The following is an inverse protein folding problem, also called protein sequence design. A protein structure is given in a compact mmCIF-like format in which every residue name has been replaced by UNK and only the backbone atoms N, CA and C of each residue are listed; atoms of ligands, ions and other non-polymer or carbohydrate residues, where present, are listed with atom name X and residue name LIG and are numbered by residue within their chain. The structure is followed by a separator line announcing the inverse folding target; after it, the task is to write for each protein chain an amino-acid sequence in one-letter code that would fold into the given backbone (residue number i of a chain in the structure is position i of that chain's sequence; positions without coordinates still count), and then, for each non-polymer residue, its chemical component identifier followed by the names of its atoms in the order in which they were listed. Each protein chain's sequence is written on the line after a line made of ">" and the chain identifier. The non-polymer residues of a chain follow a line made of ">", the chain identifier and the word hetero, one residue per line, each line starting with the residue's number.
data_IF_286447557246
#
_entry.id   IF_286447557246
#
_cell.length_a   1.000
_cell.length_b   1.000
_cell.length_c   1.000
_cell.angle_alpha   90.00
_cell.angle_beta   90.00
_cell.angle_gamma   90.00
#
_symmetry.space_group_name_H-M   'P 1'
#
loop_
_entity.id
_entity.type
_entity.pdbx_description
1 polymer ?
#
# COMPACT_ATOMS: atom_id res chain seq x y z
N UNK A 1 -6.38 -10.63 -26.52
CA UNK A 1 -4.90 -11.46 -26.08
C UNK A 1 -4.81 -10.90 -24.75
N UNK A 2 -4.88 -9.44 -24.53
CA UNK A 2 -4.66 -9.05 -23.41
C UNK A 2 -5.98 -9.33 -22.39
N UNK A 3 -7.14 -9.45 -22.10
CA UNK A 3 -8.37 -9.67 -21.75
C UNK A 3 -7.71 -11.07 -21.55
N UNK A 4 -7.71 -12.12 -22.40
CA UNK A 4 -7.40 -13.42 -21.74
C UNK A 4 -6.80 -13.40 -20.31
N UNK A 5 -5.34 -12.83 -20.19
CA UNK A 5 -4.51 -13.05 -19.18
C UNK A 5 -4.92 -12.13 -17.99
N UNK A 6 -6.06 -11.01 -17.88
CA UNK A 6 -6.65 -10.29 -16.95
C UNK A 6 -7.49 -11.95 -16.70
N UNK A 7 -8.34 -12.47 -17.38
CA UNK A 7 -9.27 -13.32 -16.68
C UNK A 7 -8.47 -14.76 -15.87
N UNK A 8 -7.33 -14.89 -16.77
CA UNK A 8 -6.66 -15.87 -16.02
C UNK A 8 -5.79 -15.69 -14.73
N UNK A 9 -5.47 -14.31 -14.75
CA UNK A 9 -4.72 -13.98 -13.47
C UNK A 9 -5.96 -13.64 -12.45
N UNK A 10 -6.96 -13.17 -12.62
CA UNK A 10 -8.44 -13.35 -12.03
C UNK A 10 -8.48 -14.39 -11.49
N UNK A 11 -8.84 -15.39 -12.38
CA UNK A 11 -9.22 -17.09 -11.48
C UNK A 11 -7.69 -17.57 -10.98
N UNK A 12 -6.69 -17.23 -11.16
CA UNK A 12 -5.46 -17.83 -10.33
C UNK A 12 -5.72 -17.40 -9.02
N UNK A 13 -5.73 -15.56 -8.99
CA UNK A 13 -5.75 -15.00 -7.72
C UNK A 13 -7.28 -15.39 -6.85
N UNK A 14 -8.53 -15.46 -7.18
CA UNK A 14 -8.98 -15.94 -6.78
C UNK A 14 -8.93 -17.35 -6.42
N UNK A 15 -8.50 -18.33 -6.92
CA UNK A 15 -8.30 -19.82 -6.51
C UNK A 15 -7.12 -20.13 -5.63
N UNK A 16 -5.91 -18.74 -5.35
CA UNK A 16 -4.63 -19.12 -4.49
C UNK A 16 -6.20 -18.42 -3.02
N UNK A 17 -6.71 -17.25 -3.45
CA UNK A 17 -7.68 -16.63 -1.88
C UNK A 17 -8.44 -17.91 -1.26
N UNK A 18 -8.92 -18.84 -2.71
CA UNK A 18 -9.83 -19.57 -1.47
C UNK A 18 -9.57 -20.97 -1.30
N UNK A 19 -8.17 -21.31 -2.30
CA UNK A 19 -6.94 -22.32 -0.67
C UNK A 19 -6.51 -21.80 0.06
N UNK A 20 -6.11 -20.97 0.57
CA UNK A 20 -6.01 -20.02 1.56
C UNK A 20 -6.72 -20.15 2.50
N UNK A 21 -8.44 -20.02 1.90
CA UNK A 21 -9.74 -20.05 2.95
C UNK A 21 -9.67 -21.19 3.73
N UNK A 22 -9.27 -22.32 2.93
CA UNK A 22 -9.36 -23.67 3.32
C UNK A 22 -8.51 -24.21 4.73
N UNK A 23 -7.49 -23.19 5.17
CA UNK A 23 -6.59 -23.22 6.24
C UNK A 23 -6.79 -22.08 7.76
N UNK A 24 -8.15 -21.58 7.04
CA UNK A 24 -8.56 -20.59 8.42
C UNK A 24 -9.94 -21.26 9.27
N UNK A 25 -9.74 -21.50 10.38
CA UNK A 25 -10.65 -22.65 11.31
C UNK A 25 -10.63 -21.90 12.32
N UNK A 26 -10.30 -20.60 12.92
CA UNK A 26 -10.51 -19.92 14.12
C UNK A 26 -10.85 -18.07 14.02
N UNK A 27 -11.21 -17.44 14.61
CA UNK A 27 -11.06 -15.70 14.86
C UNK A 27 -9.72 -15.46 14.49
N UNK A 28 -8.62 -16.19 15.34
CA UNK A 28 -6.93 -15.53 15.19
C UNK A 28 -6.32 -15.91 13.91
N UNK A 29 -6.89 -17.06 13.17
CA UNK A 29 -6.43 -17.76 11.91
C UNK A 29 -7.27 -16.65 10.40
N UNK A 30 -8.53 -15.74 11.26
CA UNK A 30 -8.44 -15.15 10.45
C UNK A 30 -8.39 -13.56 10.31
N UNK A 31 -8.24 -13.49 11.43
CA UNK A 31 -8.18 -12.02 11.98
C UNK A 31 -6.53 -11.38 11.58
N UNK A 32 -5.56 -11.91 11.83
CA UNK A 32 -4.36 -12.10 12.45
C UNK A 32 -3.03 -13.38 11.41
N UNK A 33 -3.86 -14.01 10.65
CA UNK A 33 -3.41 -15.06 9.96
C UNK A 33 -2.67 -16.25 10.93
N UNK A 34 -3.06 -16.47 12.22
CA UNK A 34 -2.06 -16.85 13.10
C UNK A 34 -1.13 -16.87 13.99
N UNK A 35 -0.99 -15.24 13.27
CA UNK A 35 0.73 -15.28 13.88
C UNK A 35 1.72 -16.11 13.52
N UNK A 36 1.46 -16.18 12.18
CA UNK A 36 2.71 -17.49 11.69
C UNK A 36 3.31 -16.51 10.17
N UNK A 37 3.27 -15.50 10.24
CA UNK A 37 3.26 -15.27 8.96
C UNK A 37 5.09 -14.97 8.90
N UNK A 38 5.68 -15.41 8.05
CA UNK A 38 7.34 -15.24 7.88
C UNK A 38 7.37 -13.71 7.06
N UNK A 39 8.84 -13.51 6.75
CA UNK A 39 9.06 -12.44 7.05
C UNK A 39 8.97 -11.69 5.41
N UNK A 40 9.60 -12.42 4.73
CA UNK A 40 8.92 -12.30 3.13
C UNK A 40 7.47 -11.72 2.76
N UNK A 41 6.69 -13.00 3.46
CA UNK A 41 5.00 -12.57 3.08
C UNK A 41 4.49 -11.14 3.98
N UNK A 42 5.03 -11.10 5.35
CA UNK A 42 4.72 -9.84 6.25
C UNK A 42 5.45 -8.56 5.33
N UNK A 43 6.37 -8.39 4.81
CA UNK A 43 7.30 -7.37 4.09
C UNK A 43 5.99 -7.10 2.65
N UNK A 44 6.10 -7.92 1.94
CA UNK A 44 5.04 -7.77 1.13
C UNK A 44 3.87 -7.12 1.41
N UNK A 45 3.10 -8.09 2.26
CA UNK A 45 1.70 -7.62 2.58
C UNK A 45 1.67 -5.93 3.27
N UNK A 46 2.20 -5.47 4.17
CA UNK A 46 3.10 -4.46 4.66
C UNK A 46 2.96 -3.45 3.30
N UNK A 47 3.99 -3.73 1.98
CA UNK A 47 4.29 -3.26 1.16
C UNK A 47 2.85 -2.43 0.64
N UNK A 48 2.43 -4.26 -0.11
CA UNK A 48 1.16 -3.84 -0.60
C UNK A 48 0.16 -3.03 -0.16
N UNK A 49 -0.27 -2.92 1.02
CA UNK A 49 -0.94 -1.92 1.82
C UNK A 49 -0.93 -0.27 1.41
N UNK A 50 0.44 0.28 1.20
CA UNK A 50 0.83 1.56 1.28
C UNK A 50 0.84 1.12 -0.54
N UNK A 51 1.30 0.55 -1.41
CA UNK A 51 1.22 0.45 -2.87
C UNK A 51 0.01 0.02 -3.30
N UNK A 52 -0.82 0.80 -3.46
CA UNK A 52 -2.35 0.71 -3.80
C UNK A 52 -2.54 1.35 -5.43
N UNK A 53 -3.37 1.60 -5.73
CA UNK A 53 -3.93 2.28 -7.35
C UNK A 53 -3.49 3.08 -7.15
N UNK A 54 -3.58 4.56 -5.84
CA UNK A 54 -3.22 5.41 -5.66
C UNK A 54 -2.05 6.22 -5.96
N UNK A 55 -0.94 4.85 -5.60
CA UNK A 55 0.33 4.87 -5.74
C UNK A 55 0.59 4.85 -6.98
N UNK A 56 -0.24 4.14 -7.67
CA UNK A 56 0.49 3.85 -9.33
C UNK A 56 -0.32 5.02 -10.00
N UNK A 57 -1.59 5.52 -10.05
CA UNK A 57 -1.83 6.52 -10.54
C UNK A 57 -1.91 7.74 -10.33
N UNK A 58 -1.98 7.92 -9.14
CA UNK A 58 -2.28 9.13 -8.13
C UNK A 58 -0.77 10.44 -7.64
N UNK A 59 -0.01 9.20 -7.22
CA UNK A 59 1.75 10.08 -6.93
C UNK A 59 2.19 10.14 -8.61
N UNK A 60 1.61 9.31 -9.34
CA UNK A 60 2.31 9.56 -10.59
C UNK A 60 1.91 11.29 -11.67
N UNK A 61 0.84 11.29 -11.25
CA UNK A 61 0.23 12.46 -11.60
C UNK A 61 0.68 13.43 -10.81
N UNK A 62 0.41 13.50 -9.80
CA UNK A 62 1.03 14.09 -9.06
C UNK A 62 2.32 14.58 -8.81
N UNK A 63 3.20 14.17 -9.33
CA UNK A 63 4.67 14.11 -9.84
C UNK A 63 4.83 14.84 -10.69
N UNK A 64 4.19 14.61 -12.19
CA UNK A 64 4.39 15.01 -13.43
C UNK A 64 3.50 16.49 -13.44
N UNK A 65 2.74 17.02 -12.31
CA UNK A 65 1.90 18.25 -12.07
C UNK A 65 3.15 19.14 -11.22
N UNK A 66 3.68 18.38 -10.04
CA UNK A 66 3.81 19.07 -8.58
C UNK A 66 5.39 18.86 -8.46
N UNK A 67 5.93 17.64 -8.99
CA UNK A 67 7.58 17.31 -9.25
C UNK A 67 7.52 16.89 -7.51
N UNK A 68 8.67 16.73 -6.94
CA UNK A 68 9.27 15.76 -5.89
C UNK A 68 8.23 16.58 -4.36
N UNK A 69 8.25 17.68 -4.42
CA UNK A 69 7.04 18.75 -3.76
C UNK A 69 5.96 17.98 -3.30
N UNK A 70 5.05 17.88 -4.69
CA UNK A 70 3.91 17.72 -4.43
C UNK A 70 3.92 16.03 -3.37
N UNK A 71 4.66 14.75 -3.70
CA UNK A 71 4.65 13.85 -3.56
C UNK A 71 5.29 13.45 -2.05
N UNK A 72 5.24 14.19 -1.40
CA UNK A 72 5.83 14.06 -0.14
C UNK A 72 5.06 13.47 1.06
N UNK A 73 3.66 13.37 0.64
CA UNK A 73 3.15 12.37 1.63
C UNK A 73 3.75 10.86 0.81
N UNK A 74 3.51 10.80 0.00
CA UNK A 74 3.50 9.39 -0.56
C UNK A 74 5.01 9.55 -1.68
N UNK A 75 6.15 8.69 -1.62
CA UNK A 75 6.07 7.43 -0.71
C UNK A 75 6.67 8.05 0.47
N UNK A 76 7.32 9.34 1.18
CA UNK A 76 8.09 9.90 2.19
C UNK A 76 7.66 9.44 3.40
N UNK A 77 6.39 10.23 3.44
CA UNK A 77 5.71 9.99 4.58
C UNK A 77 5.25 8.74 4.75
N UNK A 78 4.43 8.07 4.08
CA UNK A 78 3.86 6.72 4.31
C UNK A 78 5.63 5.88 4.40
N UNK A 79 6.75 5.58 4.20
CA UNK A 79 7.44 5.22 4.51
C UNK A 79 7.95 5.39 5.59
N UNK A 80 7.85 6.59 6.46
CA UNK A 80 8.11 6.69 8.02
C UNK A 80 6.93 6.22 8.64
N UNK A 81 6.12 6.47 8.42
CA UNK A 81 4.93 5.79 8.80
C UNK A 81 5.29 4.22 9.31
N UNK A 82 5.71 3.52 8.58
CA UNK A 82 5.46 2.05 8.34
C UNK A 82 6.85 1.70 9.20
N UNK A 83 8.23 2.68 9.36
CA UNK A 83 9.45 2.30 10.48
C UNK A 83 8.59 2.49 11.60
N UNK A 84 7.94 3.43 11.98
CA UNK A 84 7.53 4.18 13.26
C UNK A 84 6.20 3.09 13.79
N UNK A 85 5.49 2.54 13.11
CA UNK A 85 4.54 1.87 13.19
C UNK A 85 4.83 0.49 13.59
N UNK A 86 5.87 -0.05 12.41
CA UNK A 86 6.71 -1.22 13.00
C UNK A 86 7.53 -1.47 14.25
N UNK A 87 8.71 -0.45 14.36
CA UNK A 87 8.97 -0.44 15.82
C UNK A 87 8.00 -0.40 17.16
N UNK A 88 7.08 0.65 16.84
CA UNK A 88 5.75 0.46 17.98
C UNK A 88 5.01 -0.27 17.76
N UNK A 89 4.34 -1.36 17.23
CA UNK A 89 3.63 -2.09 17.28
C UNK A 89 4.40 -3.35 17.56
N UNK A 90 5.68 -3.60 16.93
CA UNK A 90 6.84 -4.72 16.90
C UNK A 90 7.21 -4.84 19.01
N UNK A 91 7.16 -3.77 19.37
CA UNK A 91 7.42 -3.96 20.70
C UNK A 91 6.56 -3.75 21.38
N UNK A 92 5.60 -3.36 21.50
CA UNK A 92 4.73 -2.59 22.54
C UNK A 92 3.70 -3.33 22.27
N UNK A 93 2.78 -3.26 21.35
CA UNK A 93 1.37 -4.10 21.01
C UNK A 93 1.20 -5.50 20.68
N UNK A 94 2.58 -6.07 20.25
CA UNK A 94 2.58 -7.55 19.49
C UNK A 94 2.98 -8.35 20.98
N UNK A 95 3.29 -7.57 21.79
CA UNK A 95 3.48 -8.52 23.46
C UNK A 95 1.87 -8.68 23.82
N UNK A 96 1.10 -7.47 23.63
CA UNK A 96 -0.75 -7.60 24.35
C UNK A 96 -1.43 -8.57 23.84
N UNK A 97 -0.86 -9.12 22.82
CA UNK A 97 -1.97 -10.64 21.68
C UNK A 97 -3.31 -10.12 21.77
N UNK A 98 -3.63 -9.14 21.52
CA UNK A 98 -4.47 -8.15 20.98
C UNK A 98 -4.72 -8.40 19.37
N UNK A 99 -6.59 -8.51 19.34
CA UNK A 99 -6.47 -8.80 17.68
C UNK A 99 -6.50 -7.45 16.84
N UNK A 100 -7.53 -6.69 17.82
CA UNK A 100 -7.75 -4.83 17.07
C UNK A 100 -7.21 -4.02 17.84
N UNK A 101 -7.19 -2.96 17.03
CA UNK A 101 -7.02 -1.33 18.30
C UNK A 101 -7.16 -1.26 18.88
N UNK A 102 -8.64 -1.51 18.38
CA UNK A 102 -10.21 -0.87 19.27
C UNK A 102 -9.59 -1.92 21.06
N UNK A 103 -9.19 -3.20 20.89
CA UNK A 103 -8.36 -3.87 21.80
C UNK A 103 -7.76 -3.41 23.20
N UNK A 104 -6.74 -2.87 22.20
CA UNK A 104 -5.96 -1.91 23.15
C UNK A 104 -6.59 -0.87 23.84
N UNK A 105 -7.72 0.42 23.44
CA UNK A 105 -8.15 1.01 24.00
C UNK A 105 -9.13 0.57 25.09
N UNK A 106 -9.39 -0.70 24.63
CA UNK A 106 -10.73 -1.33 25.75
C UNK A 106 -9.58 -1.82 26.85
N UNK A 107 -8.37 -2.32 27.08
CA UNK A 107 -7.77 -2.61 27.88
C UNK A 107 -7.27 -1.67 28.58
N UNK A 108 -6.53 -0.35 27.48
CA UNK A 108 -6.14 0.83 28.17
C UNK A 108 -7.35 1.91 28.93
N UNK A 109 -8.45 1.96 28.29
CA UNK A 109 -9.30 2.74 29.02
C UNK A 109 -10.86 1.86 29.37
N UNK A 110 -11.56 1.80 28.92
CA UNK A 110 -13.04 1.29 28.71
C UNK A 110 -13.48 0.85 27.52
N UNK A 111 -14.87 -0.11 27.39
CA UNK A 111 -15.64 -0.46 26.30
C UNK A 111 -16.43 0.81 25.23
N UNK A 112 -16.68 1.74 25.58
CA UNK A 112 -17.20 2.99 25.26
C UNK A 112 -16.18 3.47 24.17
N UNK A 113 -14.88 3.64 24.98
CA UNK A 113 -13.68 4.10 23.90
C UNK A 113 -13.30 3.56 22.60
N UNK A 114 -13.37 1.85 23.21
CA UNK A 114 -13.22 0.82 21.73
C UNK A 114 -14.50 1.10 21.07
N UNK A 115 -15.51 1.17 21.04
CA UNK A 115 -16.28 1.89 20.49
C UNK A 115 -16.54 2.57 19.45
N UNK A 116 -16.16 3.62 19.98
CA UNK A 116 -15.95 4.81 19.31
C UNK A 116 -14.92 5.09 18.52
N UNK A 117 -13.80 4.64 19.25
CA UNK A 117 -12.23 4.82 17.91
C UNK A 117 -12.32 3.65 17.17
N UNK A 118 -13.56 2.40 17.15
CA UNK A 118 -13.85 1.19 16.06
C UNK A 118 -13.91 2.01 15.06
N UNK A 119 -15.26 2.81 15.32
CA UNK A 119 -16.65 3.33 14.58
C UNK A 119 -15.33 4.19 13.58
N UNK A 120 -15.13 5.29 14.65
CA UNK A 120 -13.78 6.25 13.56
C UNK A 120 -12.89 5.87 12.55
N UNK A 121 -12.28 4.68 13.28
CA UNK A 121 -11.45 3.77 12.24
C UNK A 121 -11.98 3.42 11.05
N UNK A 122 -13.63 2.51 11.01
CA UNK A 122 -14.31 2.01 10.19
C UNK A 122 -14.57 3.25 9.22
N UNK A 123 -15.35 4.67 9.37
CA UNK A 123 -15.48 5.45 8.78
C UNK A 123 -14.24 5.94 8.27
N UNK A 124 -13.18 6.11 8.55
CA UNK A 124 -11.94 6.72 8.09
C UNK A 124 -11.43 5.69 6.15
N UNK A 125 -12.06 4.18 6.85
CA UNK A 125 -11.82 3.40 5.65
C UNK A 125 -12.95 3.59 4.72
N UNK A 126 -13.67 3.87 4.52
CA UNK A 126 -14.80 4.21 3.64
C UNK A 126 -14.34 5.12 2.49
N UNK A 127 -13.70 5.99 2.81
CA UNK A 127 -13.03 7.25 1.93
C UNK A 127 -12.15 6.34 0.87
N UNK A 128 -11.29 5.53 1.57
CA UNK A 128 -10.10 5.11 1.05
C UNK A 128 -10.36 3.50 0.34
N UNK A 129 -11.28 2.56 0.80
CA UNK A 129 -11.79 1.60 -0.34
C UNK A 129 -12.68 2.25 -1.14
N UNK A 130 -13.51 3.17 -1.16
CA UNK A 130 -14.07 3.91 -2.39
C UNK A 130 -13.43 4.52 -3.12
N UNK A 131 -11.91 4.69 -2.83
CA UNK A 131 -10.98 5.53 -4.04
C UNK A 131 -10.60 3.84 -4.72
N UNK A 132 -9.94 2.80 -3.85
CA UNK A 132 -9.81 1.75 -4.64
C UNK A 132 -10.91 1.08 -5.86
N UNK A 133 -12.01 1.09 -5.31
CA UNK A 133 -13.47 0.33 -5.73
C UNK A 133 -13.36 1.40 -7.11
N UNK A 134 -13.21 2.78 -7.22
CA UNK A 134 -13.23 3.92 -8.20
C UNK A 134 -11.86 2.96 -9.12
N UNK A 135 -10.90 3.01 -9.00
CA UNK A 135 -9.77 2.57 -9.78
C UNK A 135 -9.63 1.43 -10.52
N UNK A 136 -10.34 0.69 -9.44
CA UNK A 136 -11.19 -0.61 -10.16
C UNK A 136 -11.64 -1.02 -11.21
N UNK A 137 -12.59 -0.16 -11.12
CA UNK A 137 -13.64 0.27 -12.30
C UNK A 137 -13.17 0.80 -13.22
N UNK A 138 -12.17 1.56 -13.07
CA UNK A 138 -11.57 2.21 -14.14
C UNK A 138 -10.32 1.33 -14.83
N UNK A 139 -9.77 0.61 -14.34
CA UNK A 139 -9.03 -0.37 -14.96
C UNK A 139 -9.87 -1.65 -16.06
N UNK A 140 -10.79 -2.07 -15.42
CA UNK A 140 -12.08 -3.31 -16.07
C UNK A 140 -12.15 -2.06 -17.56
N UNK A 141 -12.81 -0.82 -17.23
CA UNK A 141 -13.07 0.32 -18.64
C UNK A 141 -12.34 0.32 -20.06
N UNK A 142 -11.08 0.35 -18.79
CA UNK A 142 -9.85 0.81 -20.01
C UNK A 142 -9.45 -0.55 -20.47
N UNK A 143 -9.00 -1.65 -19.44
CA UNK A 143 -8.89 -2.96 -20.28
C UNK A 143 -9.63 -3.79 -21.31
N UNK A 144 -10.94 -3.42 -20.99
CA UNK A 144 -12.16 -3.72 -22.18
C UNK A 144 -12.40 -2.98 -23.46
N UNK A 145 -11.30 -1.81 -23.46
CA UNK A 145 -11.97 -1.01 -24.58
C UNK A 145 -13.65 0.04 -24.53
N UNK A 146 -13.82 -0.22 -23.24
CA UNK A 146 -15.17 0.33 -22.96
C UNK A 146 -16.28 -0.23 -22.92
N UNK A 147 -16.09 -2.10 -23.32
CA UNK A 147 -17.25 -2.43 -23.79
C UNK A 147 -17.94 -2.65 -22.21
N UNK A 148 -16.81 -2.79 -20.94
CA UNK A 148 -17.81 -2.60 -19.63
C UNK A 148 -17.29 -1.38 -18.97
N UNK A 149 -18.82 -0.81 -18.65
CA UNK A 149 -18.63 0.56 -17.60
C UNK A 149 -18.07 0.42 -16.48
N UNK A 150 -17.78 1.58 -16.43
CA UNK A 150 -16.62 1.81 -14.63
C UNK A 150 -17.57 1.07 -13.93
N UNK A 151 -19.02 1.34 -13.48
CA UNK A 151 -19.52 1.16 -12.92
C UNK A 151 -20.04 -0.37 -12.42
N UNK A 152 -19.80 -1.50 -13.50
CA UNK A 152 -20.33 -2.75 -13.69
C UNK A 152 -18.80 -3.02 -13.40
N UNK A 153 -17.57 -2.47 -13.90
CA UNK A 153 -16.38 -2.87 -13.81
C UNK A 153 -16.24 -3.13 -11.96
N UNK A 154 -16.68 -1.65 -11.20
CA UNK A 154 -16.82 -1.68 -9.58
C UNK A 154 -17.44 -2.54 -9.00
N UNK A 155 -18.81 -3.43 -9.49
CA UNK A 155 -19.13 -4.19 -9.03
C UNK A 155 -18.32 -5.64 -9.23
N UNK A 156 -18.06 -6.00 -10.36
CA UNK A 156 -17.31 -7.16 -10.56
C UNK A 156 -15.95 -7.20 -10.04
N UNK A 157 -15.40 -6.10 -9.91
CA UNK A 157 -13.82 -6.19 -8.94
C UNK A 157 -14.58 -6.21 -7.41
N UNK A 158 -15.46 -5.39 -6.97
CA UNK A 158 -15.73 -6.01 -5.61
C UNK A 158 -16.17 -7.29 -5.19
N UNK A 159 -16.99 -7.51 -5.47
CA UNK A 159 -17.57 -9.26 -5.68
C UNK A 159 -16.18 -10.00 -5.53
N UNK A 160 -15.11 -10.08 -6.45
CA UNK A 160 -13.91 -10.78 -6.80
C UNK A 160 -13.06 -10.51 -5.39
N UNK A 161 -12.69 -9.25 -5.03
CA UNK A 161 -12.23 -8.85 -3.65
C UNK A 161 -12.71 -9.31 -2.93
N UNK A 162 -14.31 -9.33 -2.10
CA UNK A 162 -14.99 -9.68 -1.41
C UNK A 162 -15.15 -11.37 -1.19
N UNK A 163 -15.45 -11.51 -2.39
CA UNK A 163 -15.01 -13.17 -2.18
C UNK A 163 -14.23 -14.08 -1.61
N UNK A 164 -12.99 -13.75 -1.80
CA UNK A 164 -11.49 -14.22 -1.40
C UNK A 164 -10.89 -13.47 0.32
N UNK A 165 -11.74 -12.28 0.35
CA UNK A 165 -11.09 -11.74 1.38
C UNK A 165 -12.04 -12.49 2.82
N UNK A 166 -13.56 -12.18 2.46
CA UNK A 166 -14.46 -12.82 3.19
C UNK A 166 -14.38 -14.22 3.62
N UNK A 167 -13.95 -15.25 2.59
CA UNK A 167 -14.01 -16.48 3.30
C UNK A 167 -12.22 -16.74 4.16
N UNK A 168 -11.53 -15.99 3.58
CA UNK A 168 -9.96 -16.41 3.32
C UNK A 168 -9.43 -15.49 4.44
N UNK A 169 -9.96 -14.44 4.73
CA UNK A 169 -9.05 -13.64 5.97
C UNK A 169 -7.76 -12.98 5.60
N UNK A 170 -7.07 -12.56 6.78
CA UNK A 170 -5.61 -12.17 6.47
C UNK A 170 -4.86 -13.35 6.01
N UNK A 171 -4.82 -14.48 5.67
CA UNK A 171 -4.18 -15.12 5.74
C UNK A 171 -4.33 -15.56 3.94
N UNK A 172 -5.45 -14.93 3.23
CA UNK A 172 -5.72 -15.10 2.09
C UNK A 172 -5.32 -13.96 1.45
N UNK A 173 -5.27 -12.82 2.06
CA UNK A 173 -4.93 -11.05 1.87
C UNK A 173 -3.26 -11.40 1.99
N UNK A 174 -2.31 -11.92 2.72
CA UNK A 174 -1.33 -12.00 2.98
C UNK A 174 -0.48 -12.83 1.95
N UNK A 175 -1.05 -13.64 1.42
CA UNK A 175 -0.75 -14.95 0.00
C UNK A 175 -0.74 -14.14 -1.05
N UNK A 176 -1.89 -13.97 -1.42
CA UNK A 176 -2.53 -12.30 -2.87
C UNK A 176 -1.23 -11.21 -2.55
N UNK A 177 -1.27 -10.77 -1.61
CA UNK A 177 -0.22 -9.22 -1.55
C UNK A 177 0.90 -10.07 -1.94
N UNK A 178 1.78 -11.03 -1.36
CA UNK A 178 2.75 -11.43 -1.51
C UNK A 178 3.08 -11.64 -3.14
N UNK A 179 1.81 -12.39 -3.78
CA UNK A 179 1.93 -12.79 -5.36
C UNK A 179 1.60 -11.81 -6.03
N UNK A 180 0.47 -10.88 -5.83
CA UNK A 180 0.11 -9.67 -6.35
C UNK A 180 1.17 -8.53 -6.86
N UNK A 181 1.73 -8.10 -5.93
CA UNK A 181 2.78 -7.12 -5.53
C UNK A 181 4.31 -7.70 -6.44
N UNK A 182 4.14 -8.53 -6.69
CA UNK A 182 5.40 -8.91 -7.20
C UNK A 182 5.22 -9.24 -9.03
N UNK A 183 4.14 -9.52 -9.06
CA UNK A 183 3.71 -8.84 -10.98
C UNK A 183 3.43 -7.68 -10.62
N UNK A 184 3.33 -6.85 -9.98
CA UNK A 184 3.10 -5.39 -10.06
C UNK A 184 4.46 -4.78 -10.51
N UNK A 185 4.98 -4.87 -9.11
CA UNK A 185 6.53 -4.19 -9.48
C UNK A 185 7.43 -4.90 -10.45
N UNK A 186 7.44 -6.17 -10.81
CA UNK A 186 7.69 -6.30 -12.08
C UNK A 186 7.39 -6.08 -13.48
N UNK A 187 5.80 -5.73 -13.73
CA UNK A 187 5.05 -4.98 -14.46
C UNK A 187 5.78 -3.75 -14.58
N UNK A 188 6.06 -2.69 -13.26
CA UNK A 188 6.30 -1.44 -13.15
C UNK A 188 7.95 -1.40 -13.91
N UNK A 189 8.87 -2.08 -13.35
CA UNK A 189 10.30 -2.18 -13.88
C UNK A 189 10.19 -2.62 -15.59
N UNK A 190 9.14 -3.34 -16.13
CA UNK A 190 9.62 -3.30 -17.41
C UNK A 190 8.55 -2.44 -18.22
N UNK A 191 7.92 -1.63 -17.72
CA UNK A 191 7.07 -0.07 -18.15
C UNK A 191 8.01 0.67 -18.22
N UNK A 192 8.90 0.81 -16.83
CA UNK A 192 9.93 1.79 -17.12
C UNK A 192 10.88 1.28 -18.15
N UNK A 193 11.74 0.87 -18.24
CA UNK A 193 12.76 0.08 -19.00
C UNK A 193 12.19 0.12 -20.41
N UNK A 194 10.82 -0.17 -20.95
CA UNK A 194 10.27 0.39 -22.39
C UNK A 194 10.84 1.71 -22.53
N UNK A 195 10.13 2.74 -21.81
CA UNK A 195 9.91 3.94 -21.44
C UNK A 195 11.25 4.66 -21.53
N UNK A 196 12.16 3.87 -21.02
CA UNK A 196 13.29 4.61 -21.12
C UNK A 196 14.08 4.48 -21.94
N UNK A 197 13.84 2.92 -22.81
CA UNK A 197 14.13 3.04 -24.13
C UNK A 197 13.42 3.64 -25.37
N UNK A 198 12.67 4.47 -25.20
CA UNK A 198 11.58 5.22 -26.39
C UNK A 198 12.33 6.01 -25.53
N UNK A 199 12.32 7.09 -24.66
CA UNK A 199 12.95 7.92 -24.81
C UNK A 199 14.40 8.54 -24.85
N UNK A 200 15.17 7.87 -24.97
CA UNK A 200 16.57 7.94 -25.51
C UNK A 200 17.51 7.48 -24.46
N UNK A 201 17.13 7.18 -23.40
CA UNK A 201 17.79 6.76 -22.29
C UNK A 201 16.81 7.22 -20.49
N UNK A 202 17.38 6.28 -19.47
CA UNK A 202 17.03 7.04 -18.01
C UNK A 202 17.44 8.43 -17.91
N UNK A 203 18.57 8.34 -18.48
CA UNK A 203 19.63 9.55 -17.95
C UNK A 203 18.42 10.92 -18.86
N UNK A 204 18.56 10.41 -19.73
CA UNK A 204 17.59 11.41 -20.84
C UNK A 204 16.06 12.21 -19.89
N UNK A 205 15.38 11.21 -19.47
CA UNK A 205 14.51 11.32 -18.79
C UNK A 205 14.92 12.41 -17.60
N UNK A 206 15.83 11.61 -16.74
CA UNK A 206 16.33 12.32 -15.48
C UNK A 206 16.74 13.39 -15.57
N UNK A 207 17.28 13.80 -16.54
CA UNK A 207 17.83 15.40 -17.20
C UNK A 207 16.72 16.50 -17.53
N UNK A 208 15.94 15.74 -17.98
CA UNK A 208 14.84 16.17 -18.64
C UNK A 208 13.76 16.64 -17.53
N UNK A 209 13.68 16.00 -16.71
CA UNK A 209 12.75 15.97 -15.49
C UNK A 209 13.57 17.32 -14.14
N UNK A 210 15.42 17.14 -14.13
CA UNK A 210 16.00 17.65 -13.45
C UNK A 210 16.12 19.30 -13.88
N UNK A 211 15.46 19.50 -15.46
CA UNK A 211 15.82 21.07 -16.17
C UNK A 211 14.68 21.74 -15.48
N UNK A 212 13.26 20.70 -15.43
CA UNK A 212 11.75 21.22 -15.11
C UNK A 212 11.56 21.34 -13.79
N UNK A 213 12.29 21.25 -12.79
CA UNK A 213 12.63 21.24 -11.25
C UNK A 213 11.92 20.23 -10.78
N UNK A 214 11.32 19.45 -11.37
CA UNK A 214 10.85 18.51 -10.59
C UNK A 214 11.24 17.17 -9.61
N UNK A 215 12.69 17.68 -9.64
CA UNK A 215 13.78 16.70 -8.68
C UNK A 215 13.94 17.62 -7.82
N UNK A 216 12.94 19.23 -7.63
CA UNK A 216 13.80 19.68 -6.27
C UNK A 216 12.98 18.87 -5.53
N UNK A 217 12.99 18.97 -4.11
CA UNK A 217 12.60 17.85 -3.19
C UNK A 217 11.56 19.09 -1.97
N UNK A 218 12.51 20.13 -1.92
CA UNK A 218 12.58 21.22 -0.83
C UNK A 218 11.41 22.34 -1.56
N UNK A 219 10.41 23.05 -0.79
CA UNK A 219 9.71 24.03 -1.32
C UNK A 219 10.28 24.86 -1.27
N UNK A 220 10.66 26.09 -2.62
CA UNK A 220 11.60 27.51 -2.60
C UNK A 220 10.92 28.61 -1.94
N UNK A 221 9.74 28.57 -1.36
CA UNK A 221 9.06 29.74 -1.01
C UNK A 221 7.91 29.75 -0.10
N UNK A 222 7.90 30.61 0.87
CA UNK A 222 6.71 30.96 1.68
C UNK A 222 6.71 30.25 2.96
N UNK A 223 6.29 30.81 3.79
CA UNK A 223 5.84 30.28 5.16
C UNK A 223 4.41 29.07 4.89
N UNK A 224 3.91 29.55 3.91
CA UNK A 224 2.64 28.76 3.81
C UNK A 224 2.92 27.50 3.32
N UNK A 225 3.45 27.68 2.32
CA UNK A 225 4.10 26.26 1.07
C UNK A 225 4.86 25.52 2.15
N UNK A 226 5.85 25.93 3.26
CA UNK A 226 6.42 25.20 4.49
C UNK A 226 5.23 24.58 5.25
N UNK A 227 4.61 25.34 5.65
CA UNK A 227 3.70 24.59 6.25
C UNK A 227 2.54 23.29 5.38
N UNK A 228 2.17 23.65 4.26
CA UNK A 228 1.38 22.53 3.63
C UNK A 228 2.14 21.13 3.06
N UNK A 229 3.42 21.89 3.01
CA UNK A 229 4.43 20.80 2.89
C UNK A 229 4.56 19.61 3.81
N UNK A 230 5.21 20.83 5.37
CA UNK A 230 4.87 19.55 6.73
C UNK A 230 3.64 18.86 7.43
N UNK A 231 2.85 19.56 6.21
CA UNK A 231 1.30 19.17 6.94
C UNK A 231 1.17 17.95 6.67
N UNK A 232 1.17 18.36 4.84
CA UNK A 232 1.20 16.68 4.06
C UNK A 232 2.08 15.49 4.38
N UNK A 233 3.17 15.65 4.55
CA UNK A 233 4.38 14.81 5.14
C UNK A 233 3.78 14.29 6.72
N UNK A 234 3.69 15.31 7.55
CA UNK A 234 2.84 14.89 9.01
C UNK A 234 1.68 13.81 8.85
N UNK A 235 0.85 14.68 8.36
CA UNK A 235 -0.21 13.57 8.21
C UNK A 235 -0.29 12.28 8.08
N UNK A 236 0.29 12.08 6.92
CA UNK A 236 0.96 10.50 6.15
C UNK A 236 1.95 9.82 7.28
N UNK A 237 2.87 10.71 8.09
CA UNK A 237 4.03 9.68 8.78
C UNK A 237 3.01 9.45 9.87
N UNK A 238 2.34 10.72 10.63
CA UNK A 238 1.68 9.84 11.91
C UNK A 238 -0.11 10.00 11.89
N UNK A 239 -0.89 10.02 10.69
CA UNK A 239 -1.93 10.15 10.92
C UNK A 239 -2.23 8.20 10.29
N UNK A 240 -1.77 7.84 9.26
CA UNK A 240 -2.03 6.38 9.37
C UNK A 240 -1.28 5.88 10.81
N UNK A 241 -0.20 6.36 11.46
CA UNK A 241 -0.29 4.67 12.33
C UNK A 241 -0.78 4.52 13.15
N UNK A 242 -1.94 4.68 13.73
CA UNK A 242 -3.20 4.05 14.27
C UNK A 242 -4.22 3.45 13.73
N UNK A 243 -4.08 2.83 12.35
CA UNK A 243 -4.61 2.21 11.35
C UNK A 243 -4.96 0.93 11.68
N UNK A 244 -5.88 0.23 11.13
CA UNK A 244 -6.34 -1.45 11.70
C UNK A 244 -5.04 -1.86 10.97
N UNK A 245 -5.13 -1.76 9.67
CA UNK A 245 -4.96 -2.44 8.87
C UNK A 245 -3.30 -2.85 8.75
N UNK A 246 -2.43 -1.30 9.27
CA UNK A 246 -1.31 -1.29 9.34
C UNK A 246 -0.82 -2.57 10.71
N UNK A 247 -1.49 -1.81 11.53
CA UNK A 247 -1.34 -2.91 12.75
C UNK A 247 -1.53 -4.39 12.50
N UNK A 248 -3.01 -4.77 11.83
CA UNK A 248 -3.44 -6.26 11.32
C UNK A 248 -2.09 -6.75 10.32
N UNK A 249 -1.49 -6.10 9.57
CA UNK A 249 -0.45 -6.44 9.05
C UNK A 249 0.85 -7.18 9.98
N UNK A 250 1.39 -5.50 10.33
CA UNK A 250 2.52 -5.98 11.52
C UNK A 250 2.25 -7.15 11.96
N UNK A 251 0.94 -7.56 13.10
CA UNK A 251 1.10 -8.37 14.00
C UNK A 251 0.88 -9.67 13.61
N UNK A 252 0.85 -9.79 12.80
CA UNK A 252 -0.20 -11.03 11.70
C UNK A 252 1.81 -11.90 11.20
N UNK A 253 2.82 -11.23 11.50
CA UNK A 253 4.09 -11.62 11.84
C UNK A 253 4.20 -12.72 12.80
N UNK A 254 5.17 -14.09 12.08
CA UNK A 254 5.73 -15.06 13.78
C UNK A 254 5.85 -14.55 14.70
N UNK A 255 7.09 -13.47 14.73
CA UNK A 255 8.10 -12.66 16.27
C UNK A 255 7.73 -11.25 15.80
N UNK A 256 8.03 -10.55 17.37
CA UNK A 256 8.23 -9.05 17.13
C UNK A 256 9.74 -8.51 16.02
N UNK A 257 10.45 -9.43 16.31
CA UNK A 257 11.66 -9.46 15.10
C UNK A 257 10.83 -8.45 13.87
N UNK A 258 10.48 -9.89 13.56
CA UNK A 258 9.94 -10.78 11.92
C UNK A 258 8.74 -9.09 11.56
N UNK A 259 8.15 -8.50 12.67
CA UNK A 259 7.15 -7.01 12.34
C UNK A 259 7.92 -5.99 12.50
N UNK A 260 8.81 -5.85 13.19
CA UNK A 260 9.98 -4.94 12.72
C UNK A 260 10.59 -4.91 11.37
N UNK A 261 11.28 -5.87 11.10
CA UNK A 261 12.00 -5.74 10.36
C UNK A 261 11.42 -5.80 8.97
N UNK A 262 10.31 -6.25 9.05
CA UNK A 262 9.17 -6.42 7.90
C UNK A 262 9.03 -5.27 7.56
N UNK A 263 8.75 -4.40 8.83
CA UNK A 263 7.78 -2.88 8.13
C UNK A 263 9.21 -2.02 7.75
N UNK A 264 10.59 -2.20 8.61
CA UNK A 264 11.58 -1.15 7.81
C UNK A 264 11.80 -2.07 6.31
N UNK A 265 11.59 -3.19 5.87
CA UNK A 265 12.36 -3.58 4.51
C UNK A 265 11.02 -2.87 3.71
N UNK A 266 9.62 -3.33 4.45
CA UNK A 266 8.41 -2.30 3.14
C UNK A 266 8.58 -0.89 3.09
N UNK A 267 9.08 -0.43 3.92
CA UNK A 267 9.26 1.37 4.32
C UNK A 267 10.58 1.38 2.64
N UNK A 268 11.44 0.62 3.19
CA UNK A 268 12.81 1.20 2.27
C UNK A 268 12.12 0.31 0.71
N UNK A 269 10.99 -0.58 0.67
CA UNK A 269 10.89 -0.77 -0.69
C UNK A 269 9.63 0.31 -1.12
N UNK A 270 9.28 0.65 -0.71
CA UNK A 270 8.11 2.38 -0.75
C UNK A 270 8.92 3.36 -0.98
N UNK A 271 10.65 3.66 -0.63
CA UNK A 271 10.84 4.59 -0.76
C UNK A 271 12.29 4.01 -2.24
N UNK A 272 12.31 3.07 -2.75
CA UNK A 272 13.09 2.72 -3.77
C UNK A 272 12.19 2.18 -4.91
N UNK A 273 10.84 2.46 -4.74
CA UNK A 273 10.27 1.72 -5.91
C UNK A 273 10.67 3.26 -7.06
N UNK A 274 10.38 2.49 -8.11
CA UNK A 274 10.80 3.02 -9.55
C UNK A 274 10.25 4.38 -9.64
N UNK A 275 9.44 5.06 -9.02
CA UNK A 275 8.90 6.57 -8.58
C UNK A 275 9.96 7.52 -8.20
N UNK A 276 10.94 6.84 -7.09
CA UNK A 276 11.34 7.48 -6.56
C UNK A 276 12.98 6.84 -7.13
N UNK A 277 13.31 6.05 -7.83
CA UNK A 277 15.34 5.58 -8.34
C UNK A 277 15.61 6.63 -9.29
N UNK A 278 14.60 7.48 -9.97
CA UNK A 278 15.13 8.93 -10.42
C UNK A 278 15.83 10.23 -9.45
N UNK A 279 15.76 10.07 -8.23
CA UNK A 279 16.52 10.96 -7.33
C UNK A 279 17.54 10.68 -6.76
N UNK A 280 18.58 9.53 -7.28
CA UNK A 280 20.14 9.49 -7.27
C UNK A 280 20.76 9.71 -8.34
N UNK A 281 21.72 11.49 -8.49
CA UNK A 281 22.61 11.71 -9.37
C UNK A 281 23.93 11.67 -7.88
N UNK A 282 24.07 10.46 -8.42
CA UNK A 282 26.17 10.74 -8.10
C UNK A 282 26.67 11.28 -9.18
N UNK A 283 27.74 12.06 -9.38
CA UNK A 283 28.23 12.60 -10.06
C UNK A 283 29.27 12.06 -9.65
N UNK A 284 29.78 11.45 -10.95
CA UNK A 284 31.33 11.00 -10.79
C UNK A 284 32.10 11.86 -11.50
N UNK A 285 33.15 12.04 -10.66
CA UNK A 285 34.54 12.83 -11.35
C UNK A 285 34.45 12.89 -12.28
#
# INVERSE_FOLDING_TARGET
>A
MLIWFVVIYLLVSIAIGLYAATRVHNTKDFAVAGRSLPLPVVTATVFATWFGAEAVFGVSATFVKDGLRGVVADPFGASLCLVIAGIFYGTTLYRLNILTLGDFFRLRYNRTVEVLTTLCIVASYLGWVSAQIKALGLVFSVVTDGAIPPTAGMILGTLVVLTYTTFGGMLSVAVLDFVQISVVMGGMLYIAHLIAGISGGVDVVVGQAAAAGKLDFFPDAGAAEWLAFIAAWMTMMLGSIPQQDVFQRVTSARTAKIAIYASILAAASTSASPSCRCSSPTPRP
#
